data_IF_688885728828
#
_entry.id   IF_688885728828
#
_cell.length_a   1.000
_cell.length_b   1.000
_cell.length_c   1.000
_cell.angle_alpha   90.00
_cell.angle_beta   90.00
_cell.angle_gamma   90.00
#
_symmetry.space_group_name_H-M   'P 1'
#
loop_
_entity.id
_entity.type
_entity.pdbx_description
1 polymer ?
#
# COMPACT_ATOMS: atom_id res chain seq x y z
N UNK A 1 -5.36 -8.60 2.86
CA UNK A 1 -5.64 -7.88 4.46
C UNK A 1 -7.10 -8.17 4.79
N UNK A 2 -8.15 -7.61 4.04
CA UNK A 2 -9.33 -7.83 4.47
C UNK A 2 -9.91 -9.21 5.05
N UNK A 3 -9.30 -10.38 4.28
CA UNK A 3 -9.77 -11.55 4.77
C UNK A 3 -9.01 -11.77 5.88
N UNK A 4 -8.03 -11.70 6.09
CA UNK A 4 -7.48 -11.99 7.34
C UNK A 4 -7.71 -10.69 8.23
N UNK A 5 -8.24 -9.89 7.95
CA UNK A 5 -9.12 -8.84 9.12
C UNK A 5 -10.15 -9.79 9.94
N UNK A 6 -10.72 -9.61 8.57
CA UNK A 6 -12.18 -10.78 9.48
C UNK A 6 -12.19 -12.00 9.99
N UNK A 7 -11.32 -12.53 9.45
CA UNK A 7 -11.04 -14.23 10.18
C UNK A 7 -10.32 -13.62 11.37
N UNK A 8 -9.19 -12.74 11.32
CA UNK A 8 -8.63 -12.71 12.86
C UNK A 8 -10.00 -12.12 13.97
N UNK A 9 -10.73 -11.39 13.54
CA UNK A 9 -12.07 -10.84 14.10
C UNK A 9 -12.84 -11.93 14.77
N UNK A 10 -13.29 -12.80 13.98
CA UNK A 10 -13.44 -14.02 14.71
C UNK A 10 -12.78 -15.09 15.28
N UNK A 11 -11.96 -14.87 15.92
CA UNK A 11 -10.68 -15.21 16.51
C UNK A 11 -10.38 -16.45 15.71
N UNK A 12 -9.95 -16.32 14.81
CA UNK A 12 -9.31 -17.57 14.00
C UNK A 12 -7.81 -16.86 13.95
N UNK A 13 -6.96 -17.89 14.75
CA UNK A 13 -5.31 -17.68 14.92
C UNK A 13 -5.17 -17.64 13.09
N UNK A 14 -5.38 -16.50 12.29
CA UNK A 14 -4.82 -16.59 10.79
C UNK A 14 -3.98 -15.06 10.67
N UNK A 15 -3.83 -14.26 12.06
CA UNK A 15 -3.07 -13.35 11.26
C UNK A 15 -1.77 -13.26 11.95
N UNK A 16 -0.76 -14.61 11.15
CA UNK A 16 0.23 -15.19 11.40
C UNK A 16 1.24 -14.88 10.08
N UNK A 17 2.59 -15.04 9.99
CA UNK A 17 2.87 -15.28 8.59
C UNK A 17 2.51 -16.72 7.66
N UNK A 18 2.23 -17.98 8.40
CA UNK A 18 1.88 -18.80 7.40
C UNK A 18 0.19 -18.65 7.23
N UNK A 19 -0.58 -17.99 8.22
CA UNK A 19 -1.73 -17.55 7.63
C UNK A 19 -1.76 -16.72 6.76
N UNK A 20 -1.41 -15.48 6.28
CA UNK A 20 -1.41 -14.93 5.55
C UNK A 20 -1.17 -15.49 4.34
N UNK A 21 0.66 -15.79 4.62
CA UNK A 21 0.61 -16.98 2.88
C UNK A 21 -0.65 -17.92 2.42
N UNK A 22 -0.84 -18.50 3.15
CA UNK A 22 -2.19 -19.20 2.89
C UNK A 22 -3.15 -18.39 2.45
N UNK A 23 -3.64 -17.70 2.90
CA UNK A 23 -4.63 -16.44 2.27
C UNK A 23 -4.15 -16.09 1.20
N UNK A 24 -3.49 -15.63 1.07
CA UNK A 24 -2.62 -15.29 -0.30
C UNK A 24 -2.26 -16.00 -1.40
N UNK A 25 -2.12 -17.37 -1.17
CA UNK A 25 -2.18 -18.60 -1.86
C UNK A 25 -3.47 -19.15 -2.24
N UNK A 26 -5.03 -19.19 -1.55
CA UNK A 26 -5.49 -19.48 -1.79
C UNK A 26 -6.71 -18.57 -2.80
N UNK A 27 -6.19 -17.22 -2.15
CA UNK A 27 -7.00 -16.18 -3.70
C UNK A 27 -5.74 -15.97 -4.87
N UNK A 28 -4.51 -16.48 -4.84
CA UNK A 28 -3.86 -16.06 -6.12
C UNK A 28 -4.41 -17.30 -7.04
N UNK A 29 -4.80 -18.82 -6.55
CA UNK A 29 -5.34 -20.07 -6.86
C UNK A 29 -6.54 -19.84 -7.01
N UNK A 30 -7.63 -19.03 -6.48
CA UNK A 30 -9.24 -19.30 -6.62
C UNK A 30 -8.89 -17.92 -8.20
N UNK A 31 -7.64 -17.49 -8.34
CA UNK A 31 -7.77 -16.05 -9.09
C UNK A 31 -7.58 -16.49 -10.46
N UNK A 32 -6.83 -17.34 -10.42
CA UNK A 32 -6.12 -18.44 -11.56
C UNK A 32 -7.17 -19.04 -11.82
N UNK A 33 -8.05 -20.19 -11.25
CA UNK A 33 -8.99 -20.43 -11.28
C UNK A 33 -10.33 -20.06 -12.08
N UNK A 34 -10.38 -18.97 -11.72
CA UNK A 34 -11.68 -18.10 -12.31
C UNK A 34 -11.69 -17.56 -13.42
N UNK A 35 -10.10 -17.07 -13.72
CA UNK A 35 -9.90 -16.20 -14.60
C UNK A 35 -9.65 -16.98 -15.95
N UNK A 36 -9.54 -18.39 -16.11
CA UNK A 36 -9.03 -19.38 -17.35
C UNK A 36 -9.81 -18.44 -18.28
N UNK A 37 -11.39 -18.35 -18.33
CA UNK A 37 -12.37 -18.04 -19.24
C UNK A 37 -12.23 -16.30 -19.72
N UNK A 38 -11.34 -15.32 -18.91
CA UNK A 38 -11.21 -13.93 -18.77
C UNK A 38 -10.36 -13.68 -19.35
N UNK A 39 -9.02 -14.29 -19.20
CA UNK A 39 -7.94 -13.92 -18.57
C UNK A 39 -7.39 -13.48 -20.47
N UNK A 40 -7.68 -14.32 -21.45
CA UNK A 40 -7.57 -13.38 -22.68
C UNK A 40 -7.70 -12.59 -23.36
N UNK A 41 -9.38 -11.51 -22.81
CA UNK A 41 -9.59 -10.56 -23.59
C UNK A 41 -8.74 -9.26 -22.37
N UNK A 42 -8.57 -9.85 -21.08
CA UNK A 42 -7.81 -9.26 -20.14
C UNK A 42 -6.31 -8.88 -20.85
N UNK A 43 -6.03 -9.40 -21.19
CA UNK A 43 -4.63 -9.65 -21.50
C UNK A 43 -4.54 -9.04 -23.34
N UNK A 44 -5.57 -8.81 -23.58
CA UNK A 44 -5.72 -7.91 -25.00
C UNK A 44 -5.59 -6.49 -24.44
N UNK A 45 -6.47 -6.26 -23.80
CA UNK A 45 -6.69 -4.96 -22.82
C UNK A 45 -5.34 -4.50 -22.74
N UNK A 46 -4.76 -5.59 -21.78
CA UNK A 46 -3.77 -4.86 -20.75
C UNK A 46 -2.45 -4.50 -21.88
N UNK A 47 -2.69 -5.38 -23.39
CA UNK A 47 -1.51 -4.62 -24.96
C UNK A 47 -1.86 -3.93 -25.00
N UNK A 48 -3.38 -3.40 -24.90
CA UNK A 48 -3.16 -1.85 -25.68
C UNK A 48 -3.29 -0.63 -24.92
N UNK A 49 -2.90 -0.69 -23.32
CA UNK A 49 -2.92 -0.19 -22.34
C UNK A 49 -1.46 0.01 -21.91
N UNK A 50 -0.55 -0.68 -22.70
CA UNK A 50 0.54 -0.95 -22.04
C UNK A 50 1.80 0.12 -21.81
N UNK A 51 1.71 1.01 -22.78
CA UNK A 51 2.36 2.19 -22.06
C UNK A 51 2.20 2.93 -21.05
N UNK A 52 0.29 3.19 -20.62
CA UNK A 52 -0.33 3.96 -19.46
C UNK A 52 0.81 2.86 -18.12
N UNK A 53 0.07 1.49 -18.05
CA UNK A 53 0.78 1.20 -17.34
C UNK A 53 2.09 1.40 -16.88
N UNK A 54 2.93 0.96 -18.11
CA UNK A 54 4.43 1.27 -17.88
C UNK A 54 4.67 2.55 -17.23
N UNK A 55 4.05 3.42 -17.49
CA UNK A 55 4.14 4.90 -17.03
C UNK A 55 3.90 5.13 -15.33
N UNK A 56 2.44 4.04 -15.33
CA UNK A 56 1.94 3.60 -13.68
C UNK A 56 3.17 3.52 -13.08
N UNK A 57 3.81 1.93 -13.41
CA UNK A 57 4.68 1.46 -12.69
C UNK A 57 6.21 2.42 -12.51
N UNK A 58 6.63 2.96 -13.50
CA UNK A 58 8.12 3.99 -13.53
C UNK A 58 7.36 5.05 -12.03
N UNK A 59 6.73 5.60 -12.13
CA UNK A 59 5.81 6.35 -11.42
C UNK A 59 6.07 5.93 -9.84
N UNK A 60 5.01 4.75 -9.50
CA UNK A 60 5.31 3.71 -8.38
C UNK A 60 6.42 3.83 -8.03
N UNK A 61 7.34 3.12 -8.61
CA UNK A 61 9.25 2.71 -8.28
C UNK A 61 9.79 4.38 -8.30
N UNK A 62 9.78 5.51 -9.09
CA UNK A 62 10.74 6.71 -8.65
C UNK A 62 9.93 6.85 -7.38
N UNK A 63 8.58 7.03 -6.71
CA UNK A 63 8.38 7.43 -5.93
C UNK A 63 8.91 6.66 -4.62
N UNK A 64 8.46 5.60 -5.16
CA UNK A 64 9.16 4.34 -3.74
C UNK A 64 10.76 4.49 -3.77
N UNK A 65 11.05 4.54 -4.63
CA UNK A 65 12.83 4.19 -4.35
C UNK A 65 13.04 5.71 -4.36
N UNK A 66 12.71 6.79 -4.76
CA UNK A 66 12.81 8.26 -4.24
C UNK A 66 12.53 8.64 -2.76
N UNK A 67 11.73 8.28 -2.17
CA UNK A 67 10.99 8.22 -0.74
C UNK A 67 11.96 7.62 0.43
N UNK A 68 12.21 6.10 -0.33
CA UNK A 68 12.89 5.21 0.11
C UNK A 68 14.37 5.59 0.55
N UNK A 69 14.82 6.09 -0.17
CA UNK A 69 16.22 6.89 -0.38
C UNK A 69 16.46 8.30 1.19
N UNK A 70 15.37 8.84 0.88
CA UNK A 70 15.00 9.89 1.72
C UNK A 70 14.97 9.39 3.07
N UNK A 71 14.27 8.20 3.42
CA UNK A 71 13.60 7.84 4.38
C UNK A 71 15.35 7.12 4.96
N UNK A 72 15.71 6.98 4.31
CA UNK A 72 17.29 6.23 4.39
C UNK A 72 18.49 6.94 5.12
N UNK A 73 18.68 8.35 4.81
CA UNK A 73 18.99 9.32 5.70
C UNK A 73 18.83 9.01 6.84
N UNK A 74 17.54 8.80 6.94
CA UNK A 74 16.78 9.66 8.70
C UNK A 74 16.00 8.43 8.97
N UNK A 75 16.30 6.76 9.08
CA UNK A 75 15.80 5.89 9.11
C UNK A 75 15.05 5.61 10.72
N UNK A 76 15.41 6.70 11.67
CA UNK A 76 14.59 6.84 13.21
C UNK A 76 13.03 7.01 13.10
N UNK A 77 12.87 5.98 13.66
CA UNK A 77 11.35 5.92 14.27
C UNK A 77 11.23 6.85 15.20
N UNK A 78 11.85 8.44 15.43
CA UNK A 78 11.18 9.29 16.57
C UNK A 78 10.30 10.29 15.93
N UNK A 79 9.85 10.54 17.05
CA UNK A 79 8.75 12.17 17.36
C UNK A 79 7.59 11.94 16.90
N UNK A 80 6.93 12.95 17.32
CA UNK A 80 5.32 12.76 17.03
C UNK A 80 4.23 11.49 17.40
N UNK A 81 3.80 10.96 16.26
CA UNK A 81 2.86 10.12 16.20
C UNK A 81 3.62 8.91 15.85
N UNK A 82 4.95 8.88 15.35
CA UNK A 82 5.71 7.85 14.73
C UNK A 82 5.41 5.93 15.83
N UNK A 83 5.82 6.73 17.33
CA UNK A 83 6.09 5.93 18.02
C UNK A 83 4.59 4.73 18.13
N UNK A 84 3.55 5.57 17.69
CA UNK A 84 1.69 5.28 17.92
C UNK A 84 2.02 4.51 16.98
N UNK A 85 2.22 4.70 15.30
CA UNK A 85 1.99 3.96 14.58
C UNK A 85 2.84 2.59 14.26
N UNK A 86 3.99 2.95 15.18
CA UNK A 86 4.98 2.00 15.02
C UNK A 86 4.85 0.60 16.08
N UNK A 87 3.91 1.32 17.01
CA UNK A 87 3.67 0.65 18.16
C UNK A 87 2.27 -0.35 17.74
N UNK A 88 1.63 0.23 17.37
CA UNK A 88 0.69 -0.50 16.21
C UNK A 88 0.82 -1.38 15.40
N UNK A 89 1.39 -1.06 14.72
CA UNK A 89 2.00 -2.31 13.71
C UNK A 89 2.56 -3.20 14.53
N UNK A 90 3.36 -3.20 15.34
CA UNK A 90 3.91 -4.20 16.69
C UNK A 90 2.83 -5.07 17.32
N UNK A 91 2.15 -4.42 17.54
CA UNK A 91 0.69 -5.03 18.27
C UNK A 91 -0.01 -5.56 17.17
N UNK A 92 -0.05 -5.49 15.99
CA UNK A 92 -0.38 -6.37 15.07
C UNK A 92 0.34 -7.37 14.64
N UNK A 93 1.66 -7.58 14.48
CA UNK A 93 2.42 -8.41 14.00
C UNK A 93 2.46 -9.00 15.03
N UNK A 94 2.19 -9.09 16.71
CA UNK A 94 2.44 -10.18 17.98
C UNK A 94 0.69 -10.32 17.87
N UNK A 95 -0.30 -10.40 17.39
CA UNK A 95 -1.29 -10.91 17.79
C UNK A 95 -1.84 -11.85 16.60
N UNK A 96 -2.20 -13.12 17.01
CA UNK A 96 -2.25 -13.84 15.96
C UNK A 96 -3.95 -13.42 15.47
N UNK A 97 -4.94 -13.07 16.52
CA UNK A 97 -6.39 -12.60 16.64
C UNK A 97 -6.72 -11.17 16.46
N UNK A 98 -7.82 -10.60 16.12
CA UNK A 98 -8.17 -9.52 16.35
C UNK A 98 -9.31 -9.30 17.23
N UNK A 99 -9.23 -8.12 17.80
CA UNK A 99 -8.70 -6.86 17.84
C UNK A 99 -7.44 -7.06 18.26
N UNK A 100 -6.32 -6.45 18.66
CA UNK A 100 -4.99 -6.50 19.03
C UNK A 100 -4.77 -5.74 20.22
N UNK A 101 -4.31 -6.18 21.29
CA UNK A 101 -3.85 -5.57 22.34
C UNK A 101 -3.36 -3.91 22.38
N UNK A 102 -3.90 -3.60 22.88
CA UNK A 102 -3.67 -1.64 23.11
C UNK A 102 -1.85 -1.79 23.23
N UNK A 103 -0.69 -1.23 22.82
CA UNK A 103 0.37 -0.88 23.58
C UNK A 103 0.42 -0.23 24.78
N UNK A 104 0.00 1.14 25.14
CA UNK A 104 -0.32 1.91 26.13
C UNK A 104 -1.50 1.70 26.85
N UNK A 105 -2.37 0.94 26.85
CA UNK A 105 -3.57 0.63 27.67
C UNK A 105 -3.59 -0.92 28.23
N UNK A 106 -3.10 -1.28 29.01
CA UNK A 106 -2.26 -2.35 29.44
C UNK A 106 -3.99 -3.28 29.63
N UNK A 107 -4.32 -4.50 29.12
CA UNK A 107 -5.78 -4.98 29.18
C UNK A 107 -6.45 -4.72 28.61
N UNK A 108 -6.62 -3.11 27.72
CA UNK A 108 -7.06 -3.19 27.15
C UNK A 108 -7.17 -3.77 25.11
N UNK A 109 -7.84 -3.31 24.35
CA UNK A 109 -7.71 -3.79 22.81
C UNK A 109 -7.90 -2.27 22.09
N UNK A 110 -6.88 -2.45 20.90
CA UNK A 110 -6.46 -1.08 20.03
C UNK A 110 -7.91 -0.79 19.73
N UNK A 111 -8.49 0.60 20.13
CA UNK A 111 -9.51 1.30 19.56
C UNK A 111 -9.75 2.64 19.13
N UNK A 112 -8.83 2.81 17.63
CA UNK A 112 -8.13 3.92 17.25
C UNK A 112 -8.59 3.78 15.41
N UNK A 113 -8.29 4.43 14.76
CA UNK A 113 -8.25 3.88 13.61
C UNK A 113 -6.79 3.53 12.71
N UNK A 114 -6.88 2.43 12.91
CA UNK A 114 -5.61 1.09 12.67
C UNK A 114 -5.82 -0.04 11.89
N UNK A 115 -6.67 0.02 11.12
CA UNK A 115 -7.07 -0.49 9.75
C UNK A 115 -5.77 -0.01 8.53
N UNK A 116 -5.19 0.76 8.52
CA UNK A 116 -3.28 1.32 7.71
C UNK A 116 -2.40 0.23 8.65
N UNK A 117 -2.38 0.64 9.61
CA UNK A 117 -1.41 -0.14 10.50
C UNK A 117 -1.37 -1.82 10.48
N UNK A 118 -3.24 -2.36 10.54
CA UNK A 118 -2.75 -3.59 10.02
C UNK A 118 -2.59 -3.87 9.12
N UNK A 119 -2.31 -3.24 8.11
CA UNK A 119 -2.56 -3.34 6.16
C UNK A 119 -1.09 -3.65 5.94
N UNK A 120 -0.17 -2.37 7.14
CA UNK A 120 1.05 -2.15 7.40
C UNK A 120 1.88 -3.44 7.71
N UNK A 121 1.71 -3.67 8.65
CA UNK A 121 1.68 -5.41 9.03
C UNK A 121 1.70 -6.05 8.49
N UNK A 122 0.63 -6.80 7.43
CA UNK A 122 0.41 -7.71 6.28
C UNK A 122 1.30 -7.86 5.47
N UNK A 123 1.70 -6.43 4.91
CA UNK A 123 2.82 -6.07 3.67
C UNK A 123 4.44 -6.06 4.52
N UNK A 124 4.64 -6.31 5.78
CA UNK A 124 5.77 -6.49 6.65
C UNK A 124 5.87 -8.10 6.80
N UNK A 125 5.07 -8.83 6.58
CA UNK A 125 5.19 -10.38 6.82
C UNK A 125 5.38 -10.52 5.30
N UNK A 126 4.48 -10.34 4.39
CA UNK A 126 4.79 -10.49 2.90
C UNK A 126 6.28 -10.19 2.30
N UNK A 127 6.82 -9.11 2.73
CA UNK A 127 8.16 -8.68 2.44
C UNK A 127 9.39 -9.69 3.27
N UNK A 128 8.89 -9.87 4.33
CA UNK A 128 10.35 -10.75 5.04
C UNK A 128 10.96 -10.08 5.95
N UNK A 129 10.51 -8.47 6.12
CA UNK A 129 11.52 -7.51 6.74
C UNK A 129 11.36 -7.41 8.01
N UNK A 130 12.18 -6.90 8.38
CA UNK A 130 12.56 -6.31 10.20
C UNK A 130 11.24 -5.04 10.34
N UNK A 131 10.60 -5.10 10.78
CA UNK A 131 9.71 -4.03 11.44
C UNK A 131 10.04 -2.47 11.48
N UNK A 132 11.41 -2.00 12.16
CA UNK A 132 11.55 -1.13 11.35
C UNK A 132 11.93 -1.10 9.98
N UNK A 133 12.45 -1.57 9.27
CA UNK A 133 12.51 -1.20 8.13
C UNK A 133 11.12 -1.48 7.13
N UNK A 134 10.25 -2.50 7.71
CA UNK A 134 9.17 -2.13 7.34
C UNK A 134 8.47 -1.13 7.17
N UNK A 135 8.20 -0.34 8.66
CA UNK A 135 7.17 1.27 8.71
C UNK A 135 8.05 1.84 7.09
N UNK A 136 9.53 2.19 7.27
CA UNK A 136 10.32 3.26 6.33
C UNK A 136 9.93 2.37 5.14
N UNK A 137 9.76 1.69 5.08
CA UNK A 137 9.35 0.99 3.23
C UNK A 137 7.89 1.20 3.27
N UNK A 138 6.83 1.50 3.76
CA UNK A 138 5.97 1.52 3.91
C UNK A 138 5.38 2.88 4.00
N UNK A 139 6.01 3.95 4.64
CA UNK A 139 6.09 5.38 3.93
C UNK A 139 6.67 5.62 2.15
N UNK A 140 7.29 4.71 1.90
CA UNK A 140 7.66 5.08 0.63
C UNK A 140 6.57 4.04 0.05
N UNK A 141 6.00 3.20 0.04
CA UNK A 141 5.01 2.58 -0.99
C UNK A 141 3.91 3.44 -0.47
N UNK A 142 3.53 3.98 0.81
CA UNK A 142 2.16 5.20 0.35
C UNK A 142 2.37 6.01 -0.58
N UNK A 143 4.22 6.83 -0.67
CA UNK A 143 4.75 7.78 -1.53
C UNK A 143 4.31 6.86 -3.35
N UNK A 144 5.02 6.19 -3.27
CA UNK A 144 5.15 5.53 -4.65
C UNK A 144 3.74 5.28 -5.14
N UNK A 145 2.75 4.49 -4.42
CA UNK A 145 1.33 4.20 -4.56
C UNK A 145 0.18 5.54 -5.11
N UNK A 146 0.92 6.64 -4.36
CA UNK A 146 -0.55 7.88 -4.04
C UNK A 146 0.27 8.61 -5.54
N UNK A 147 1.56 8.60 -6.04
CA UNK A 147 2.10 9.18 -7.30
C UNK A 147 1.09 8.69 -8.25
N UNK A 148 1.10 7.43 -8.71
CA UNK A 148 0.81 6.42 -9.78
C UNK A 148 -1.10 6.48 -9.49
N UNK A 149 -1.27 6.44 -8.20
CA UNK A 149 -2.96 6.11 -8.49
C UNK A 149 -3.68 7.52 -8.72
N UNK A 150 -2.80 8.90 -8.41
CA UNK A 150 -3.46 10.27 -8.70
C UNK A 150 -3.07 9.88 -10.28
N UNK A 151 -2.00 10.01 -10.79
CA UNK A 151 -1.84 9.43 -12.18
C UNK A 151 -2.75 9.11 -13.12
N UNK A 152 -2.86 8.13 -12.61
CA UNK A 152 -4.04 7.00 -12.98
C UNK A 152 -5.41 7.66 -13.34
N UNK A 153 -5.74 8.36 -12.37
CA UNK A 153 -6.94 8.96 -11.67
C UNK A 153 -7.01 9.70 -12.68
N UNK A 154 -6.44 11.18 -12.45
CA UNK A 154 -6.41 12.11 -13.94
C UNK A 154 -6.93 11.93 -15.18
N UNK A 155 -5.82 10.81 -15.51
CA UNK A 155 -5.98 10.36 -16.90
C UNK A 155 -6.87 9.67 -17.48
N UNK A 156 -7.52 8.82 -16.62
CA UNK A 156 -8.64 7.98 -16.60
C UNK A 156 -9.78 8.88 -16.59
N UNK A 157 -10.09 9.89 -15.71
CA UNK A 157 -11.05 11.09 -15.84
C UNK A 157 -10.77 12.19 -17.12
N UNK A 158 -9.66 12.20 -17.94
CA UNK A 158 -10.15 13.28 -19.24
C UNK A 158 -9.81 12.56 -20.37
N UNK A 159 -9.38 11.16 -20.32
CA UNK A 159 -9.04 10.15 -21.23
C UNK A 159 -10.46 9.55 -21.70
N UNK A 160 -10.37 9.63 -23.23
CA UNK A 160 -11.65 8.99 -23.34
C UNK A 160 -11.36 7.39 -23.84
N UNK A 161 -12.19 6.39 -23.64
CA UNK A 161 -11.66 4.85 -23.61
C UNK A 161 -10.61 4.27 -24.74
N UNK A 162 -10.61 4.83 -26.09
CA UNK A 162 -9.80 4.63 -26.97
C UNK A 162 -8.34 5.23 -27.13
N UNK A 163 -8.13 6.69 -27.09
CA UNK A 163 -7.00 7.55 -26.69
C UNK A 163 -6.33 7.53 -25.70
N UNK A 164 -5.04 7.41 -25.49
CA UNK A 164 -5.01 9.00 -24.23
C UNK A 164 -3.98 9.78 -25.27
N UNK A 165 -3.87 10.66 -24.54
CA UNK A 165 -3.01 12.17 -25.81
C UNK A 165 -2.32 12.33 -24.51
N UNK A 166 -0.88 13.40 -25.58
CA UNK A 166 0.06 13.76 -24.76
C UNK A 166 -0.59 14.61 -23.76
N UNK A 167 -1.39 15.28 -23.42
CA UNK A 167 -1.91 16.52 -22.98
C UNK A 167 -2.76 15.92 -21.59
N UNK A 168 -3.21 14.72 -22.22
CA UNK A 168 -3.80 14.15 -20.86
C UNK A 168 -2.78 13.27 -19.78
N UNK A 169 -1.59 12.75 -20.56
CA UNK A 169 -0.24 12.10 -19.62
C UNK A 169 0.08 13.05 -18.96
N UNK A 170 0.49 14.43 -19.52
CA UNK A 170 1.16 16.07 -19.24
C UNK A 170 0.45 16.19 -17.73
N UNK A 171 -1.03 15.92 -18.16
CA UNK A 171 -1.87 16.72 -16.90
C UNK A 171 -2.06 15.80 -15.99
N UNK A 172 -2.02 14.61 -16.36
CA UNK A 172 -1.72 13.50 -15.15
C UNK A 172 -0.27 13.64 -13.97
N UNK A 173 0.70 13.79 -14.94
CA UNK A 173 1.96 13.75 -14.08
C UNK A 173 1.88 15.22 -13.39
N UNK A 174 1.46 16.62 -14.09
CA UNK A 174 1.76 17.50 -13.20
C UNK A 174 0.72 17.65 -12.47
N UNK A 175 -0.89 16.93 -12.42
CA UNK A 175 -1.36 16.76 -11.17
C UNK A 175 -1.22 15.66 -10.11
N UNK A 176 -0.43 14.69 -10.75
CA UNK A 176 -0.22 13.73 -9.13
C UNK A 176 1.35 14.25 -8.23
N UNK A 177 2.50 15.23 -9.40
CA UNK A 177 3.09 15.61 -8.68
C UNK A 177 2.90 17.01 -7.83
N UNK A 178 1.66 17.77 -8.25
CA UNK A 178 1.25 18.92 -7.25
C UNK A 178 0.30 18.25 -6.07
N UNK A 179 -0.25 17.29 -6.48
CA UNK A 179 -1.24 16.86 -4.86
C UNK A 179 -0.20 16.15 -4.09
N UNK A 180 0.66 15.23 -4.57
CA UNK A 180 1.91 14.69 -3.86
C UNK A 180 2.99 15.61 -3.32
N UNK A 181 3.35 16.53 -3.85
CA UNK A 181 4.66 17.06 -3.63
C UNK A 181 4.36 18.56 -3.67
N UNK A 182 3.40 19.38 -3.58
CA UNK A 182 2.45 20.68 -3.63
C UNK A 182 1.79 21.05 -2.07
N UNK A 183 2.10 19.29 -1.39
CA UNK A 183 1.30 19.66 0.21
C UNK A 183 1.95 21.12 0.50
N UNK A 184 1.85 21.30 2.03
CA UNK A 184 2.28 21.99 3.13
C UNK A 184 3.56 22.79 2.79
N UNK A 185 4.00 23.80 1.88
CA UNK A 185 5.12 24.84 1.59
C UNK A 185 5.97 25.31 2.85
N UNK A 186 4.78 25.35 3.83
CA UNK A 186 5.50 25.71 5.21
C UNK A 186 6.84 25.28 5.93
N UNK A 187 7.12 24.02 5.48
CA UNK A 187 8.46 24.38 5.60
C UNK A 187 9.89 24.71 5.00
N UNK A 188 9.52 25.52 3.92
CA UNK A 188 10.57 26.04 3.04
C UNK A 188 10.83 27.50 3.68
N UNK A 189 10.47 27.95 4.59
CA UNK A 189 10.53 29.61 5.55
C UNK A 189 11.05 28.91 6.75
#
# INVERSE_FOLDING_TARGET
>A
ALIVWFLALLKIRINTNEGVALVTLLLTGATIGLAGKTIRPALGHLKKKFWLILIEEVLFLAGLVGYALVRGYQPDILGLEKFMDFGFIKSYLSSPTLPAPDMWWAGSQINYYSFGHFWASILIRIWGVSEGAGYNLMLAFVMGSSLALVFSIIVNLLSDEEKVTRRELAAGLMGSLLVILGGNSHTVW
#
